data_IF_136695429191
#
_entry.id   IF_136695429191
#
_cell.length_a   1.000
_cell.length_b   1.000
_cell.length_c   1.000
_cell.angle_alpha   90.00
_cell.angle_beta   90.00
_cell.angle_gamma   90.00
#
_symmetry.space_group_name_H-M   'P 1'
#
loop_
_entity.id
_entity.type
_entity.pdbx_description
1 polymer ?
#
# COMPACT_ATOMS: atom_id res chain seq x y z
N UNK A 1 -1.28 16.86 -1.58
CA UNK A 1 -0.96 17.01 -2.49
C UNK A 1 -1.30 15.96 -3.25
N UNK A 2 -1.84 16.48 -4.97
CA UNK A 2 -2.91 15.89 -5.99
C UNK A 2 -1.91 16.16 -6.95
N UNK A 3 -1.73 15.29 -7.91
CA UNK A 3 -1.60 15.54 -8.97
C UNK A 3 -2.79 14.49 -9.90
N UNK A 4 -2.26 14.61 -11.28
CA UNK A 4 -3.11 14.20 -12.35
C UNK A 4 -2.73 12.88 -13.17
N UNK A 5 -2.70 12.85 -14.52
CA UNK A 5 -1.99 11.72 -14.95
C UNK A 5 -0.43 12.40 -15.72
N UNK A 6 0.20 10.82 -16.10
CA UNK A 6 1.01 11.23 -16.54
C UNK A 6 2.26 10.14 -16.88
N UNK A 7 2.93 10.41 -17.89
CA UNK A 7 3.46 8.75 -18.57
C UNK A 7 4.96 8.76 -17.24
N UNK A 8 5.06 9.20 -16.38
CA UNK A 8 6.04 9.08 -15.60
C UNK A 8 5.69 10.08 -14.30
N UNK A 9 5.27 9.76 -13.11
CA UNK A 9 4.86 10.55 -12.01
C UNK A 9 5.86 9.97 -10.38
N UNK A 10 6.62 11.19 -10.12
CA UNK A 10 7.24 10.94 -9.33
C UNK A 10 6.57 11.88 -7.92
N UNK A 11 6.06 11.72 -6.84
CA UNK A 11 5.66 12.77 -5.56
C UNK A 11 6.99 11.84 -4.51
N UNK A 12 7.03 13.14 -3.49
CA UNK A 12 7.48 12.48 -2.04
C UNK A 12 7.11 13.69 -1.06
N UNK A 13 6.81 13.49 -0.43
CA UNK A 13 6.27 14.25 1.02
C UNK A 13 6.89 13.84 2.34
N UNK A 14 7.06 14.80 3.05
CA UNK A 14 7.96 14.48 4.04
C UNK A 14 7.10 14.46 5.58
N UNK A 15 7.05 14.44 6.79
CA UNK A 15 6.76 14.17 8.32
C UNK A 15 5.67 14.98 8.63
N UNK A 16 4.14 14.78 8.89
CA UNK A 16 3.55 15.73 9.54
C UNK A 16 2.58 15.52 10.18
N UNK A 17 1.67 16.54 11.30
CA UNK A 17 0.31 15.63 11.48
C UNK A 17 -0.45 14.59 11.04
N UNK A 18 -0.95 15.73 9.38
CA UNK A 18 -1.57 14.84 8.79
C UNK A 18 -1.14 15.12 7.40
N UNK A 19 -0.70 14.02 6.45
CA UNK A 19 -0.15 13.88 5.23
C UNK A 19 -1.14 13.29 4.15
N UNK A 20 -1.34 13.68 3.37
CA UNK A 20 -1.78 13.32 1.92
C UNK A 20 -1.53 13.47 0.39
N UNK A 21 -1.74 11.70 0.12
CA UNK A 21 -1.15 12.07 -1.11
C UNK A 21 -1.99 11.36 -2.28
N UNK A 22 -2.29 11.88 -3.31
CA UNK A 22 -3.24 11.60 -4.83
C UNK A 22 -2.42 11.63 -5.59
N UNK A 23 -2.10 10.69 -6.75
CA UNK A 23 -2.15 10.62 -8.02
C UNK A 23 -3.08 10.03 -9.08
N UNK A 24 -3.40 10.04 -9.69
CA UNK A 24 -4.64 9.76 -11.00
C UNK A 24 -3.99 8.61 -11.86
N UNK A 25 -3.28 8.93 -12.26
CA UNK A 25 -2.72 7.48 -12.79
C UNK A 25 -1.47 7.59 -13.87
N UNK A 26 -0.55 6.89 -13.99
CA UNK A 26 0.38 6.88 -14.94
C UNK A 26 1.48 5.52 -15.49
N UNK A 27 2.08 5.50 -15.96
CA UNK A 27 2.71 4.38 -16.62
C UNK A 27 3.94 4.07 -15.58
N UNK A 28 4.72 4.96 -15.15
CA UNK A 28 5.42 5.25 -13.76
C UNK A 28 5.62 5.68 -12.68
N UNK A 29 4.48 5.52 -11.66
CA UNK A 29 4.03 5.91 -10.61
C UNK A 29 4.96 5.63 -9.59
N UNK A 30 5.37 6.85 -8.77
CA UNK A 30 6.35 6.40 -7.54
C UNK A 30 6.00 7.43 -6.72
N UNK A 31 5.41 7.15 -5.65
CA UNK A 31 4.96 7.85 -4.33
C UNK A 31 5.83 7.32 -3.21
N UNK A 32 6.29 8.57 -2.09
CA UNK A 32 6.83 8.30 -0.72
C UNK A 32 6.37 9.29 -0.11
N UNK A 33 5.28 8.55 1.06
CA UNK A 33 5.15 9.66 2.01
C UNK A 33 6.00 9.21 3.50
N UNK A 34 6.29 9.98 4.11
CA UNK A 34 6.95 10.12 5.71
C UNK A 34 5.88 10.27 6.17
N UNK A 35 5.97 10.09 7.91
CA UNK A 35 5.53 9.49 8.85
C UNK A 35 4.60 10.90 9.53
N UNK A 36 3.25 10.30 9.88
CA UNK A 36 2.55 11.20 10.72
C UNK A 36 1.45 10.60 11.31
N UNK A 37 0.39 11.42 12.03
CA UNK A 37 -0.45 10.52 12.96
C UNK A 37 -1.75 10.35 11.93
N UNK A 38 -1.87 10.89 10.95
CA UNK A 38 -2.81 10.44 9.75
C UNK A 38 -2.16 10.60 8.93
N UNK A 39 -1.76 9.79 7.85
CA UNK A 39 -0.67 9.32 6.87
C UNK A 39 -1.85 8.40 5.68
N UNK A 40 -2.16 9.55 4.07
CA UNK A 40 -3.11 8.90 3.45
C UNK A 40 -2.13 8.82 1.93
N UNK A 41 -2.00 7.63 1.36
CA UNK A 41 -2.01 7.52 -0.49
C UNK A 41 -2.88 6.75 -0.82
N UNK A 42 -3.03 7.51 -2.34
CA UNK A 42 -3.65 6.90 -3.17
C UNK A 42 -2.93 7.02 -4.18
N UNK A 43 -3.21 6.25 -5.25
CA UNK A 43 -2.92 5.98 -6.80
C UNK A 43 -3.59 5.17 -7.40
N UNK A 44 -4.79 5.87 -8.39
CA UNK A 44 -5.38 5.43 -9.29
C UNK A 44 -5.16 4.16 -10.24
N UNK A 45 -4.30 4.12 -11.25
CA UNK A 45 -3.58 3.38 -11.72
C UNK A 45 -1.77 3.52 -12.28
N UNK A 46 -1.25 2.34 -12.38
CA UNK A 46 -0.21 2.28 -13.20
C UNK A 46 0.14 0.86 -13.52
N UNK A 47 1.33 1.02 -15.43
CA UNK A 47 1.82 0.01 -15.52
C UNK A 47 2.97 -0.57 -14.25
N UNK A 48 3.52 0.01 -13.99
CA UNK A 48 4.52 0.03 -12.58
C UNK A 48 4.66 1.04 -11.19
N UNK A 49 4.05 0.73 -10.53
CA UNK A 49 3.55 1.44 -9.30
C UNK A 49 4.60 1.11 -7.96
N UNK A 50 4.82 1.91 -7.26
CA UNK A 50 5.62 2.01 -6.42
C UNK A 50 5.09 3.10 -5.57
N UNK A 51 4.57 2.49 -3.60
CA UNK A 51 4.25 3.29 -3.07
C UNK A 51 4.73 2.73 -1.94
N UNK A 52 5.53 3.74 -1.10
CA UNK A 52 6.10 3.88 0.07
C UNK A 52 5.42 4.76 1.17
N UNK A 53 4.83 4.40 2.25
CA UNK A 53 3.89 5.02 3.29
C UNK A 53 5.02 4.75 4.56
N UNK A 54 5.38 5.58 5.01
CA UNK A 54 5.90 5.78 6.61
C UNK A 54 5.08 5.28 7.58
N UNK A 55 5.95 5.29 8.92
CA UNK A 55 4.71 5.23 9.96
C UNK A 55 3.66 5.98 10.46
N UNK A 56 2.62 5.71 11.15
CA UNK A 56 1.79 6.79 11.80
C UNK A 56 0.52 5.53 12.56
N UNK A 57 -0.12 7.03 13.15
CA UNK A 57 -1.23 6.11 14.67
C UNK A 57 -2.18 5.74 13.29
N UNK A 58 -2.60 6.29 12.47
CA UNK A 58 -3.62 5.81 11.35
C UNK A 58 -2.72 6.07 9.96
N UNK A 59 -2.51 4.79 9.24
CA UNK A 59 -1.88 4.89 8.12
C UNK A 59 -3.02 4.43 6.90
N UNK A 60 -2.95 4.86 5.96
CA UNK A 60 -3.89 3.88 4.81
C UNK A 60 -3.17 4.14 3.16
N UNK A 61 -2.78 2.85 3.00
CA UNK A 61 -2.56 3.04 1.91
C UNK A 61 -3.63 2.51 -0.09
N UNK A 62 -3.93 2.76 -0.78
CA UNK A 62 -4.34 2.32 -1.51
C UNK A 62 -3.75 2.82 -3.34
N UNK A 63 -4.34 1.33 -3.75
CA UNK A 63 -3.69 1.04 -5.32
C UNK A 63 -4.82 1.17 -6.00
N UNK A 64 -5.10 1.00 -7.22
CA UNK A 64 -6.61 1.05 -7.61
C UNK A 64 -6.05 -0.30 -8.61
N UNK A 65 -5.42 -0.09 -9.83
CA UNK A 65 -4.84 -0.96 -10.33
C UNK A 65 -2.98 -1.18 -10.99
N UNK A 66 -2.24 -1.95 -11.05
CA UNK A 66 -0.93 -1.77 -11.60
C UNK A 66 -0.70 -2.84 -12.11
N UNK A 67 0.27 -3.43 -13.66
CA UNK A 67 0.83 -4.78 -13.95
C UNK A 67 1.65 -5.37 -13.09
N UNK A 68 2.28 -3.87 -12.55
CA UNK A 68 3.78 -4.51 -11.79
C UNK A 68 3.75 -3.62 -10.16
N UNK A 69 2.95 -4.08 -9.05
CA UNK A 69 2.48 -2.93 -8.00
C UNK A 69 3.60 -3.35 -6.69
N UNK A 70 4.53 -2.73 -6.47
CA UNK A 70 5.15 -2.67 -5.29
C UNK A 70 4.36 -2.04 -4.01
N UNK A 71 4.06 -2.27 -2.92
CA UNK A 71 3.09 -1.50 -2.09
C UNK A 71 3.68 -1.86 -0.63
N UNK A 72 4.35 -0.68 -0.26
CA UNK A 72 5.08 -1.15 1.50
C UNK A 72 4.45 0.51 2.01
N UNK A 73 3.87 -0.40 3.51
CA UNK A 73 3.23 0.35 4.56
C UNK A 73 3.66 0.49 5.85
N UNK A 74 4.43 1.26 6.18
CA UNK A 74 5.32 0.99 7.71
C UNK A 74 4.30 0.85 8.71
N UNK A 75 5.04 0.74 10.09
CA UNK A 75 3.83 0.17 11.19
C UNK A 75 3.16 1.94 11.71
N UNK A 76 1.68 1.16 12.30
CA UNK A 76 0.92 2.04 13.19
C UNK A 76 -0.04 1.06 13.72
N UNK A 77 -1.01 2.14 14.46
CA UNK A 77 -1.27 1.60 15.46
C UNK A 77 -3.33 0.91 14.34
N UNK A 78 -3.38 1.79 13.86
CA UNK A 78 -4.13 1.43 12.81
C UNK A 78 -3.60 1.56 11.08
N UNK A 79 -3.38 0.30 10.56
CA UNK A 79 -2.69 0.39 9.29
C UNK A 79 -3.37 -0.71 7.96
N UNK A 80 -3.79 -0.23 7.30
CA UNK A 80 -4.96 -0.23 6.04
C UNK A 80 -3.89 -0.82 4.79
N UNK A 81 -3.87 -1.69 3.78
CA UNK A 81 -3.29 -1.65 2.64
C UNK A 81 -4.26 -2.44 1.84
N UNK A 82 -4.61 -1.54 0.70
CA UNK A 82 -5.36 -2.12 -0.51
C UNK A 82 -4.75 -2.10 -2.03
N UNK A 83 -4.98 -2.80 -2.56
CA UNK A 83 -4.63 -3.06 -4.08
C UNK A 83 -5.83 -3.65 -4.61
N UNK A 84 -6.48 -2.86 -5.52
CA UNK A 84 -7.80 -3.69 -6.32
C UNK A 84 -7.48 -4.48 -6.98
N UNK A 85 -6.42 -4.06 -8.41
CA UNK A 85 -5.94 -5.28 -9.22
C UNK A 85 -4.41 -5.32 -9.85
N UNK A 86 -3.54 -6.57 -9.53
CA UNK A 86 -2.49 -6.64 -10.26
C UNK A 86 -1.85 -7.89 -10.69
N UNK A 87 -0.78 -7.68 -11.76
CA UNK A 87 -0.26 -9.28 -12.58
C UNK A 87 0.95 -9.76 -11.45
N UNK A 88 1.56 -8.79 -11.20
CA UNK A 88 2.61 -8.80 -9.61
C UNK A 88 1.95 -8.16 -8.60
N UNK A 89 2.12 -8.07 -7.90
CA UNK A 89 1.48 -7.87 -6.61
C UNK A 89 2.45 -8.46 -5.37
N UNK A 90 3.14 -7.32 -5.20
CA UNK A 90 3.84 -7.36 -3.68
C UNK A 90 2.87 -6.36 -2.43
N UNK A 91 3.15 -6.95 -2.21
CA UNK A 91 2.45 -6.28 -0.45
C UNK A 91 3.04 -6.26 0.87
N UNK A 92 3.72 -5.09 1.40
CA UNK A 92 4.28 -5.47 2.66
C UNK A 92 3.78 -4.24 3.43
N UNK A 93 3.01 -5.49 5.00
CA UNK A 93 2.40 -3.93 6.01
C UNK A 93 3.24 -4.37 7.23
N UNK A 94 3.78 -3.46 7.91
CA UNK A 94 4.41 -3.58 8.86
C UNK A 94 3.43 -3.91 9.95
N UNK A 95 4.06 -3.74 11.28
CA UNK A 95 3.04 -4.15 12.66
C UNK A 95 2.32 -2.93 13.03
N UNK A 96 1.51 -3.52 14.03
CA UNK A 96 0.14 -2.94 14.26
C UNK A 96 -0.76 -3.27 14.95
N UNK A 97 -1.10 -2.45 16.00
CA UNK A 97 -2.34 -3.46 17.02
C UNK A 97 -3.70 -3.91 15.96
N UNK A 98 -3.92 -3.16 14.82
CA UNK A 98 -4.94 -3.34 13.73
C UNK A 98 -4.25 -3.28 12.03
N UNK A 99 -3.97 -4.48 11.59
CA UNK A 99 -3.24 -4.78 10.59
C UNK A 99 -4.38 -4.90 9.29
N UNK A 100 -4.79 -4.39 8.44
CA UNK A 100 -5.60 -5.01 7.14
C UNK A 100 -4.81 -5.02 5.76
N UNK A 101 -4.64 -6.18 5.31
CA UNK A 101 -4.14 -6.10 4.11
C UNK A 101 -4.99 -6.76 3.14
N UNK A 102 -5.31 -5.91 1.28
CA UNK A 102 -6.41 -6.31 1.37
C UNK A 102 -5.41 -6.25 -0.54
N UNK A 103 -6.06 -7.65 -1.09
CA UNK A 103 -5.87 -7.80 -2.78
C UNK A 103 -6.70 -8.53 -3.28
N UNK A 104 -7.62 -7.81 -4.62
CA UNK A 104 -8.23 -7.77 -5.04
C UNK A 104 -8.25 -9.23 -5.92
N UNK A 105 -7.74 -8.87 -6.89
CA UNK A 105 -7.02 -9.94 -8.08
C UNK A 105 -5.39 -9.94 -8.27
N UNK A 106 -4.93 -10.69 -8.50
CA UNK A 106 -3.62 -11.39 -8.86
C UNK A 106 -3.06 -12.16 -9.71
N UNK A 107 -2.15 -12.39 -10.93
CA UNK A 107 -1.58 -13.56 -11.24
C UNK A 107 -0.65 -14.25 -9.90
N UNK A 108 0.20 -13.34 -9.91
CA UNK A 108 1.18 -13.72 -8.58
C UNK A 108 1.13 -12.46 -7.65
N UNK A 109 1.18 -12.95 -6.37
CA UNK A 109 0.80 -12.10 -5.44
C UNK A 109 1.73 -12.45 -4.11
N UNK A 110 2.57 -11.55 -3.56
CA UNK A 110 3.27 -11.53 -2.89
C UNK A 110 2.54 -10.97 -1.45
N UNK A 111 1.99 -11.23 -0.41
CA UNK A 111 1.77 -10.28 1.01
C UNK A 111 2.16 -10.81 2.21
N UNK A 112 3.06 -9.82 2.90
CA UNK A 112 3.67 -10.26 3.97
C UNK A 112 3.00 -8.98 5.14
N UNK A 113 2.05 -9.71 6.18
CA UNK A 113 1.72 -9.15 6.69
C UNK A 113 2.49 -9.09 8.38
N UNK A 114 3.23 -7.84 9.11
CA UNK A 114 3.85 -8.01 9.92
C UNK A 114 2.90 -8.33 11.34
N UNK A 115 3.49 -8.38 12.65
CA UNK A 115 2.99 -8.77 13.85
C UNK A 115 1.59 -7.40 14.15
N UNK A 116 0.60 -7.98 14.86
CA UNK A 116 -0.03 -6.96 15.31
C UNK A 116 -1.10 -7.89 16.42
N UNK A 117 -1.96 -7.01 16.80
CA UNK A 117 -3.15 -7.91 17.81
C UNK A 117 -4.29 -8.24 16.97
N UNK A 118 -4.52 -7.80 16.12
CA UNK A 118 -5.99 -7.67 15.28
C UNK A 118 -5.34 -7.73 13.83
N UNK A 119 -4.44 -8.95 13.37
CA UNK A 119 -4.16 -9.03 11.86
C UNK A 119 -5.26 -9.87 10.95
N UNK A 120 -5.35 -9.18 9.87
CA UNK A 120 -6.26 -9.83 8.59
C UNK A 120 -5.50 -9.57 7.31
N UNK A 121 -5.87 -10.48 6.55
CA UNK A 121 -4.94 -10.45 4.99
C UNK A 121 -6.73 -11.31 4.24
N UNK A 122 -6.59 -10.69 3.16
CA UNK A 122 -7.75 -10.95 2.67
C UNK A 122 -7.35 -11.10 1.04
N UNK A 123 -6.49 -12.23 0.04
CA UNK A 123 -6.79 -12.21 -1.21
C UNK A 123 -8.17 -12.84 -1.88
N UNK A 124 -8.61 -11.56 -2.93
CA UNK A 124 -9.65 -12.42 -4.00
C UNK A 124 -9.26 -13.40 -4.68
N UNK A 125 -8.68 -13.33 -6.23
CA UNK A 125 -8.74 -13.91 -7.33
C UNK A 125 -7.04 -14.42 -7.31
N UNK A 126 -6.25 -15.38 -7.81
CA UNK A 126 -4.94 -15.58 -8.21
C UNK A 126 -4.85 -16.75 -8.00
N UNK A 127 -3.43 -16.84 -9.55
CA UNK A 127 -3.15 -18.22 -9.86
C UNK A 127 -2.10 -18.65 -8.82
N UNK A 128 -1.43 -17.65 -8.36
CA UNK A 128 -0.23 -18.09 -7.23
C UNK A 128 0.29 -16.97 -6.46
N UNK A 129 -0.30 -17.39 -4.86
CA UNK A 129 -0.16 -16.61 -3.90
C UNK A 129 0.83 -16.88 -2.92
N UNK A 130 1.33 -16.20 -2.22
CA UNK A 130 1.81 -16.23 -1.21
C UNK A 130 1.77 -15.32 0.22
N UNK A 131 1.16 -15.68 1.43
CA UNK A 131 0.70 -14.84 2.35
C UNK A 131 1.21 -15.30 3.43
N UNK A 132 2.13 -14.33 4.22
CA UNK A 132 2.82 -14.23 5.76
C UNK A 132 2.14 -13.22 6.33
N UNK A 133 1.60 -14.10 7.38
CA UNK A 133 1.08 -13.62 8.68
C UNK A 133 2.44 -13.46 10.24
N UNK A 134 2.87 -12.37 10.34
CA UNK A 134 3.31 -12.49 11.98
C UNK A 134 2.48 -12.65 13.06
N UNK A 135 3.09 -13.68 13.83
CA UNK A 135 2.31 -13.96 15.05
C UNK A 135 2.43 -12.22 16.20
N UNK A 136 1.05 -12.12 16.46
CA UNK A 136 1.10 -11.05 17.15
C UNK A 136 0.60 -11.77 18.97
N UNK A 137 1.10 -11.10 19.72
CA UNK A 137 1.10 -10.82 21.08
C UNK A 137 0.18 -10.13 21.66
#
# INVERSE_FOLDING_TARGET
MTLGSGTRAHMSLGSGTRAHMTLGSGTRAHMSLGSGTRAHMSLGSGTRAHLTLGSGTRAQMTLGSGTRAHVSLGSGTRAHMTLGSGTRAHMTLGSGTRAHMTLGSGTRAHMTLGSGTRAHMTLGSGTRAHMSLGSGT
#
